data_IF_718590198884
#
_entry.id   IF_718590198884
#
_cell.length_a   1.000
_cell.length_b   1.000
_cell.length_c   1.000
_cell.angle_alpha   90.00
_cell.angle_beta   90.00
_cell.angle_gamma   90.00
#
_symmetry.space_group_name_H-M   'P 1'
#
loop_
_entity.id
_entity.type
_entity.pdbx_description
1 polymer ?
#
# COMPACT_ATOMS: atom_id res chain seq x y z
N UNK A 1 50.81 -38.68 5.37
CA UNK A 1 50.33 -37.54 5.36
C UNK A 1 49.95 -36.89 3.84
N UNK A 2 48.43 -37.35 3.27
CA UNK A 2 48.04 -36.79 1.79
C UNK A 2 47.46 -35.57 2.31
N UNK A 3 47.63 -34.80 1.55
CA UNK A 3 46.66 -32.95 1.58
C UNK A 3 45.46 -33.37 0.62
N UNK A 4 44.18 -33.20 1.27
CA UNK A 4 43.14 -33.17 0.79
C UNK A 4 43.28 -31.69 -0.42
N UNK A 5 42.47 -31.94 -1.49
CA UNK A 5 42.38 -31.58 -2.46
C UNK A 5 41.07 -30.76 -2.25
N UNK A 6 41.28 -29.32 -2.14
CA UNK A 6 40.35 -28.13 -2.13
C UNK A 6 39.31 -28.02 -3.47
N UNK A 7 38.26 -29.07 -3.87
CA UNK A 7 37.39 -28.91 -4.88
C UNK A 7 36.22 -28.31 -4.78
N UNK A 8 36.16 -26.84 -4.00
CA UNK A 8 34.74 -26.47 -4.09
C UNK A 8 34.98 -25.06 -4.17
N UNK A 9 34.59 -24.79 -5.57
CA UNK A 9 34.48 -23.25 -6.17
C UNK A 9 34.22 -22.97 -7.36
N UNK A 10 33.13 -23.59 -8.18
CA UNK A 10 33.09 -23.86 -9.62
C UNK A 10 31.61 -23.29 -9.76
N UNK A 11 30.46 -23.59 -8.78
CA UNK A 11 29.18 -23.05 -9.05
C UNK A 11 28.83 -22.02 -8.34
N UNK A 12 29.63 -20.71 -7.75
CA UNK A 12 29.79 -19.50 -6.47
C UNK A 12 29.58 -18.77 -7.76
N UNK A 13 30.16 -18.79 -9.44
CA UNK A 13 30.54 -17.31 -9.78
C UNK A 13 29.64 -17.41 -10.94
N UNK A 14 28.30 -18.10 -11.35
CA UNK A 14 27.76 -17.63 -12.00
C UNK A 14 26.42 -17.25 -11.11
N UNK A 15 26.10 -17.52 -10.14
CA UNK A 15 25.05 -16.67 -9.50
C UNK A 15 25.50 -15.43 -9.00
N UNK A 16 26.52 -14.87 -8.91
CA UNK A 16 26.72 -13.05 -8.92
C UNK A 16 26.26 -12.51 -9.86
N UNK A 17 26.42 -12.73 -10.84
CA UNK A 17 26.14 -11.58 -11.85
C UNK A 17 24.35 -11.54 -12.18
N UNK A 18 23.56 -12.80 -11.84
CA UNK A 18 22.69 -12.81 -11.95
C UNK A 18 21.75 -12.30 -10.83
N UNK A 19 22.37 -12.59 -10.02
CA UNK A 19 22.08 -11.58 -8.19
C UNK A 19 21.98 -10.26 -8.31
N UNK A 20 22.82 -9.55 -8.97
CA UNK A 20 23.64 -8.26 -9.69
C UNK A 20 22.55 -7.72 -10.51
N UNK A 21 21.93 -8.09 -11.44
CA UNK A 21 21.09 -8.17 -12.53
C UNK A 21 20.00 -8.15 -12.27
N UNK A 22 19.26 -8.78 -11.19
CA UNK A 22 18.09 -9.00 -10.51
C UNK A 22 17.57 -7.61 -9.59
N UNK A 23 18.74 -7.62 -8.85
CA UNK A 23 18.76 -6.53 -7.90
C UNK A 23 18.73 -4.77 -8.78
N UNK A 24 19.52 -5.10 -9.71
CA UNK A 24 19.08 -3.43 -10.94
C UNK A 24 17.65 -3.45 -11.48
N UNK A 25 17.31 -4.41 -12.01
CA UNK A 25 16.26 -4.74 -12.58
C UNK A 25 15.16 -4.12 -11.18
N UNK A 26 14.96 -4.99 -10.52
CA UNK A 26 13.97 -4.45 -9.51
C UNK A 26 14.19 -2.81 -8.95
N UNK A 27 15.11 -2.57 -9.17
CA UNK A 27 15.45 -0.95 -8.59
C UNK A 27 15.04 0.16 -9.56
N UNK A 28 15.15 -0.52 -10.94
CA UNK A 28 14.66 0.27 -12.04
C UNK A 28 13.16 0.14 -11.93
N UNK A 29 12.56 -1.27 -11.81
CA UNK A 29 10.95 -1.22 -11.95
C UNK A 29 10.46 -0.33 -10.67
N UNK A 30 10.95 -0.14 -9.67
CA UNK A 30 10.81 0.54 -8.20
C UNK A 30 10.60 1.74 -8.22
N UNK A 31 11.56 2.40 -8.94
CA UNK A 31 11.78 3.67 -9.15
C UNK A 31 10.86 4.62 -10.68
N UNK A 32 10.41 3.05 -11.47
CA UNK A 32 9.35 3.78 -12.56
C UNK A 32 8.36 3.90 -12.20
N UNK A 33 8.15 2.98 -11.47
CA UNK A 33 6.66 2.83 -10.61
C UNK A 33 6.19 4.18 -9.52
N UNK A 34 7.48 4.44 -9.09
CA UNK A 34 7.06 5.53 -8.00
C UNK A 34 6.96 6.68 -8.84
N UNK A 35 7.67 6.91 -9.67
CA UNK A 35 7.67 8.44 -10.66
C UNK A 35 5.95 7.99 -11.07
N UNK A 36 5.77 7.36 -12.06
CA UNK A 36 4.47 6.63 -12.18
C UNK A 36 3.74 6.94 -10.98
N UNK A 37 3.68 6.30 -10.29
CA UNK A 37 2.36 7.24 -9.26
C UNK A 37 2.58 8.70 -8.88
N UNK A 38 3.40 9.52 -8.51
CA UNK A 38 3.53 10.52 -8.25
C UNK A 38 2.92 11.44 -9.40
N UNK A 39 2.89 11.02 -10.69
CA UNK A 39 2.19 11.58 -12.14
C UNK A 39 1.06 11.11 -12.28
N UNK A 40 0.71 10.16 -11.63
CA UNK A 40 -0.46 9.97 -11.29
C UNK A 40 -1.63 10.77 -9.81
N UNK A 41 -0.60 10.65 -8.85
CA UNK A 41 -1.20 11.66 -8.05
C UNK A 41 -1.36 13.10 -8.40
N UNK A 42 -0.16 13.78 -9.03
CA UNK A 42 -0.69 14.88 -9.56
C UNK A 42 -1.90 15.12 -10.93
N UNK A 43 -1.87 13.99 -11.43
CA UNK A 43 -2.78 14.14 -12.41
C UNK A 43 -4.30 14.14 -11.47
N UNK A 44 -4.23 13.22 -10.71
CA UNK A 44 -5.68 12.99 -9.82
C UNK A 44 -6.41 13.89 -8.99
N UNK A 45 -5.14 14.82 -8.55
CA UNK A 45 -5.65 16.38 -7.84
C UNK A 45 -5.94 17.22 -8.74
N UNK A 46 -5.41 17.54 -9.63
CA UNK A 46 -5.86 18.27 -10.93
C UNK A 46 -7.39 17.99 -11.53
N UNK A 47 -7.58 16.32 -11.81
CA UNK A 47 -9.11 16.29 -12.17
C UNK A 47 -10.20 16.42 -11.23
N UNK A 48 -9.70 16.15 -9.71
CA UNK A 48 -10.53 15.95 -8.55
C UNK A 48 -10.60 17.84 -8.74
N UNK A 49 -9.81 18.95 -8.69
CA UNK A 49 -10.08 20.09 -9.00
C UNK A 49 -10.42 20.56 -10.14
N UNK A 50 -10.61 20.35 -11.13
CA UNK A 50 -11.51 20.45 -12.81
C UNK A 50 -13.37 20.11 -12.24
N UNK A 51 -13.25 18.10 -11.91
CA UNK A 51 -14.23 18.15 -11.54
C UNK A 51 -15.53 18.12 -10.45
N UNK A 52 -14.83 17.97 -9.17
CA UNK A 52 -15.45 18.21 -7.91
C UNK A 52 -15.82 20.09 -7.93
N UNK A 53 -14.59 20.85 -8.32
CA UNK A 53 -14.13 22.04 -7.70
C UNK A 53 -14.95 23.32 -8.44
N UNK A 54 -14.77 22.84 -10.34
CA UNK A 54 -15.66 23.40 -11.26
C UNK A 54 -14.10 24.40 -11.70
N UNK A 55 -12.87 24.06 -10.99
CA UNK A 55 -11.54 24.89 -11.18
C UNK A 55 -10.30 24.36 -11.30
N UNK A 56 -9.52 23.97 -12.37
CA UNK A 56 -8.45 23.92 -12.87
C UNK A 56 -7.26 24.16 -12.30
N UNK A 57 -7.56 25.66 -12.13
CA UNK A 57 -6.35 26.45 -11.03
C UNK A 57 -6.00 26.08 -10.15
N UNK A 58 -7.19 25.86 -9.02
CA UNK A 58 -7.13 25.10 -7.86
C UNK A 58 -6.66 23.65 -7.98
N UNK A 59 -6.68 22.99 -8.84
CA UNK A 59 -6.32 21.91 -9.21
C UNK A 59 -4.41 21.81 -9.44
N UNK A 60 -4.26 22.71 -10.14
CA UNK A 60 -2.68 23.26 -10.32
C UNK A 60 -1.97 23.38 -9.29
N UNK A 61 -2.97 24.42 -8.39
CA UNK A 61 -2.23 25.33 -7.37
C UNK A 61 -2.21 23.95 -6.13
N UNK A 62 -2.71 22.58 -5.99
CA UNK A 62 -2.91 21.66 -5.21
C UNK A 62 -1.81 20.81 -5.47
N UNK A 63 -1.71 20.80 -6.88
CA UNK A 63 -0.50 19.40 -7.32
C UNK A 63 0.55 20.29 -7.19
N UNK A 64 0.71 21.47 -7.09
CA UNK A 64 2.29 22.41 -6.98
C UNK A 64 2.45 22.32 -5.59
N UNK A 65 1.71 22.22 -4.44
CA UNK A 65 2.06 22.41 -3.39
C UNK A 65 2.50 20.80 -2.56
N UNK A 66 1.49 19.92 -3.24
CA UNK A 66 2.31 18.10 -3.21
C UNK A 66 3.67 18.08 -3.84
N UNK A 67 4.22 18.35 -4.77
CA UNK A 67 5.13 18.52 -5.22
C UNK A 67 6.42 19.18 -4.57
N UNK A 68 6.05 20.65 -4.00
CA UNK A 68 6.85 21.19 -3.17
C UNK A 68 7.17 20.45 -1.95
N UNK A 69 6.30 19.77 -1.58
CA UNK A 69 6.24 19.72 -0.20
C UNK A 69 7.69 18.69 0.11
N UNK A 70 8.63 18.75 1.00
CA UNK A 70 9.84 18.01 0.96
C UNK A 70 9.86 16.59 1.44
N UNK A 71 8.77 16.20 2.10
CA UNK A 71 8.20 14.81 2.33
C UNK A 71 8.02 14.13 1.13
N UNK A 72 7.41 14.91 -0.40
CA UNK A 72 6.94 14.10 -0.94
C UNK A 72 8.83 13.79 -1.91
N UNK A 73 9.68 14.75 -1.95
CA UNK A 73 10.85 14.10 -2.19
C UNK A 73 11.50 13.24 -1.67
N UNK A 74 11.82 13.32 -0.26
CA UNK A 74 12.35 12.11 0.36
C UNK A 74 11.58 10.76 0.03
N UNK A 75 10.09 10.43 -0.27
CA UNK A 75 9.64 9.68 -0.40
C UNK A 75 9.66 9.14 -2.18
N UNK A 76 10.17 10.03 -2.98
CA UNK A 76 10.22 9.36 -4.44
C UNK A 76 10.41 8.20 -5.05
N UNK A 77 11.18 7.79 -3.57
CA UNK A 77 11.91 6.08 -3.95
C UNK A 77 10.92 5.18 -3.37
N UNK A 78 10.08 5.27 -2.39
CA UNK A 78 9.53 4.26 -1.87
C UNK A 78 7.60 4.35 -2.52
N UNK A 79 7.82 2.76 -3.19
CA UNK A 79 6.57 2.56 -4.15
C UNK A 79 5.58 2.16 -3.19
N UNK A 80 6.14 1.76 -1.77
CA UNK A 80 5.11 1.22 -0.34
C UNK A 80 3.92 2.40 -0.64
N UNK A 81 4.48 3.67 -0.41
CA UNK A 81 3.62 5.22 0.12
C UNK A 81 3.09 5.84 -1.40
N UNK A 82 4.08 6.16 -2.36
CA UNK A 82 3.59 6.38 -3.44
C UNK A 82 2.19 5.99 -4.40
N UNK A 83 2.58 4.36 -4.74
CA UNK A 83 1.16 3.97 -4.85
C UNK A 83 0.37 3.64 -4.15
N UNK A 84 -0.05 3.27 -2.86
CA UNK A 84 -1.43 3.76 -2.16
C UNK A 84 -1.43 5.17 -2.03
N UNK A 85 -1.24 5.95 -2.14
CA UNK A 85 -1.41 7.49 -2.59
C UNK A 85 -2.06 7.94 -3.42
N UNK A 86 -1.69 7.10 -5.15
CA UNK A 86 -2.41 7.22 -5.61
C UNK A 86 -3.56 6.89 -5.88
N UNK A 87 -3.61 5.36 -5.99
CA UNK A 87 -4.87 4.66 -5.42
C UNK A 87 -5.99 5.31 -4.94
N UNK A 88 -5.79 6.47 -3.62
CA UNK A 88 -6.38 6.36 -2.79
C UNK A 88 -7.01 7.82 -3.41
N UNK A 89 -6.14 8.75 -4.16
CA UNK A 89 -6.48 9.80 -4.98
C UNK A 89 -7.27 9.56 -5.79
N UNK A 90 -7.50 8.52 -6.81
CA UNK A 90 -8.32 7.86 -7.88
C UNK A 90 -9.59 7.42 -6.91
N UNK A 91 -9.61 6.65 -6.06
CA UNK A 91 -10.62 6.58 -5.29
C UNK A 91 -11.87 7.44 -4.71
N UNK A 92 -10.91 8.89 -4.26
CA UNK A 92 -11.99 10.12 -4.13
C UNK A 92 -11.99 10.61 -5.30
N UNK A 93 -11.37 10.77 -6.48
CA UNK A 93 -11.86 11.04 -7.74
C UNK A 93 -13.22 9.85 -8.16
N UNK A 94 -13.15 8.84 -7.80
CA UNK A 94 -14.36 8.27 -8.68
C UNK A 94 -15.58 8.10 -7.36
N UNK A 95 -15.66 8.90 -6.24
CA UNK A 95 -16.44 9.28 -5.27
C UNK A 95 -17.92 9.10 -5.90
N UNK A 96 -18.38 9.31 -6.64
CA UNK A 96 -19.63 9.20 -7.72
C UNK A 96 -19.99 7.34 -8.20
N UNK A 97 -19.32 6.94 -8.10
CA UNK A 97 -19.03 5.57 -8.94
C UNK A 97 -19.10 4.59 -7.59
N UNK A 98 -19.62 4.07 -6.35
CA UNK A 98 -19.85 3.51 -5.39
C UNK A 98 -18.90 2.13 -5.84
N UNK A 99 -19.12 1.64 -6.64
CA UNK A 99 -18.21 0.13 -6.85
C UNK A 99 -16.90 0.46 -7.48
N UNK A 100 -16.94 1.35 -7.98
CA UNK A 100 -15.37 1.58 -8.50
C UNK A 100 -14.59 1.87 -7.27
N UNK A 101 -15.16 2.63 -6.44
CA UNK A 101 -14.51 3.44 -5.49
C UNK A 101 -14.09 2.43 -4.36
N UNK A 102 -14.88 1.05 -4.09
CA UNK A 102 -14.68 -0.14 -3.34
C UNK A 102 -13.29 -1.03 -3.90
N UNK A 103 -13.60 -1.40 -5.37
CA UNK A 103 -12.36 -1.85 -6.42
C UNK A 103 -11.11 -1.10 -5.82
N UNK A 104 -11.14 0.15 -6.04
CA UNK A 104 -9.69 0.73 -5.86
C UNK A 104 -9.23 0.93 -4.12
N UNK A 105 -9.91 1.59 -3.38
CA UNK A 105 -10.07 0.88 -1.90
C UNK A 105 -9.69 -0.53 -1.64
N UNK A 106 -10.30 -1.46 -2.01
CA UNK A 106 -9.49 -2.73 -2.07
C UNK A 106 -8.39 -2.79 -2.24
N UNK A 107 -8.15 -2.81 -3.42
CA UNK A 107 -6.95 -2.78 -3.93
C UNK A 107 -5.23 -2.44 -3.09
N UNK A 108 -5.98 -0.76 -1.72
CA UNK A 108 -5.07 0.00 -1.25
C UNK A 108 -5.16 -0.67 -0.27
N UNK A 109 -5.80 -1.66 0.10
CA UNK A 109 -5.95 -2.31 1.47
C UNK A 109 -5.16 -3.58 1.25
N UNK A 110 -5.54 -4.06 -0.14
CA UNK A 110 -4.23 -5.47 -0.45
C UNK A 110 -3.04 -5.25 -0.04
N UNK A 111 -2.80 -3.39 -0.58
CA UNK A 111 -1.31 -3.43 -0.86
C UNK A 111 -0.34 -3.11 0.32
N UNK A 112 -1.67 -2.01 1.57
CA UNK A 112 -0.89 -1.94 2.72
C UNK A 112 -2.40 -1.71 3.35
N UNK A 113 -2.20 -2.19 4.57
CA UNK A 113 -3.14 -2.24 5.61
C UNK A 113 -3.61 -1.37 6.34
N UNK A 114 -3.12 0.14 6.55
CA UNK A 114 -3.85 0.85 7.10
C UNK A 114 -5.31 2.01 6.29
N UNK A 115 -5.43 1.77 5.09
CA UNK A 115 -6.53 2.09 4.85
C UNK A 115 -8.19 1.43 5.04
N UNK A 116 -7.57 0.50 5.51
CA UNK A 116 -8.93 -0.13 6.29
C UNK A 116 -9.57 0.77 7.52
N UNK A 117 -8.98 1.30 8.35
CA UNK A 117 -9.06 2.47 8.88
C UNK A 117 -10.21 3.99 8.32
N UNK A 118 -10.26 3.32 7.13
CA UNK A 118 -10.63 4.63 6.25
C UNK A 118 -12.51 4.09 5.79
N UNK A 119 -12.74 2.72 6.11
CA UNK A 119 -13.55 1.98 5.69
C UNK A 119 -15.22 2.50 6.68
N UNK A 120 -14.84 3.13 7.76
CA UNK A 120 -16.24 3.29 8.11
C UNK A 120 -16.70 4.24 7.77
N UNK A 121 -15.58 5.64 7.34
CA UNK A 121 -15.35 6.62 6.93
C UNK A 121 -16.62 6.48 5.54
N UNK A 122 -15.95 5.87 4.55
CA UNK A 122 -16.39 5.63 3.43
C UNK A 122 -18.06 4.85 3.36
N UNK A 123 -17.78 3.55 4.38
CA UNK A 123 -19.21 3.61 4.53
C UNK A 123 -20.62 4.42 5.42
N UNK A 124 -19.78 4.97 6.31
CA UNK A 124 -20.85 5.80 6.43
C UNK A 124 -21.45 7.04 5.23
N UNK A 125 -20.58 7.45 4.55
CA UNK A 125 -21.14 8.48 3.43
C UNK A 125 -21.51 7.97 1.79
N UNK A 126 -21.78 6.50 1.72
CA UNK A 126 -22.48 5.73 0.88
C UNK A 126 -23.74 5.09 1.68
N UNK A 127 -23.93 5.52 2.81
CA UNK A 127 -24.86 4.66 3.60
C UNK A 127 -25.85 4.92 3.01
N UNK A 128 -26.78 5.82 2.51
CA UNK A 128 -27.77 6.36 2.10
C UNK A 128 -27.46 6.20 -0.06
N UNK A 129 -26.12 5.69 -0.47
CA UNK A 129 -26.01 6.34 -1.77
C UNK A 129 -25.27 4.78 -2.13
N UNK A 130 -25.67 4.14 -1.70
CA UNK A 130 -25.96 2.49 -2.88
C UNK A 130 -24.60 1.87 -1.73
N UNK A 131 -24.51 1.71 -0.26
CA UNK A 131 -23.14 0.91 0.22
C UNK A 131 -22.57 -0.83 -0.12
N UNK A 132 -24.30 -0.99 -0.48
CA UNK A 132 -24.08 -2.79 -1.44
C UNK A 132 -23.10 -2.71 -2.42
N UNK A 133 -22.83 -1.64 -3.02
CA UNK A 133 -21.98 -1.57 -4.58
C UNK A 133 -20.96 -1.15 -4.48
N UNK A 134 -20.56 -0.54 -2.91
CA UNK A 134 -19.35 -0.26 -2.68
C UNK A 134 -18.70 -1.21 -2.24
N UNK A 135 -19.84 -1.99 -0.27
CA UNK A 135 -18.98 -3.45 0.11
C UNK A 135 -18.85 -4.30 -1.23
N UNK A 136 -19.64 -4.56 -2.22
CA UNK A 136 -19.41 -5.46 -3.26
C UNK A 136 -18.06 -5.22 -4.07
N UNK A 137 -17.62 -3.95 -4.38
CA UNK A 137 -16.62 -3.77 -5.07
C UNK A 137 -15.46 -3.84 -4.23
N UNK A 138 -15.47 -3.67 -3.07
CA UNK A 138 -14.41 -3.88 -1.81
C UNK A 138 -13.97 -5.40 -1.92
N UNK A 139 -15.07 -5.85 -1.64
CA UNK A 139 -15.13 -7.77 -1.52
C UNK A 139 -14.89 -8.23 -2.07
N UNK A 140 -14.76 -8.18 -3.56
CA UNK A 140 -14.90 -8.82 -4.91
C UNK A 140 -12.86 -8.34 -5.47
N UNK A 141 -12.33 -7.08 -4.97
CA UNK A 141 -11.18 -6.93 -4.75
C UNK A 141 -10.36 -7.74 -3.87
N UNK A 142 -11.20 -8.13 -2.86
CA UNK A 142 -10.20 -8.44 -1.88
C UNK A 142 -10.50 -10.26 -2.25
N UNK A 143 -11.41 -10.62 -2.74
CA UNK A 143 -11.34 -11.95 -2.65
C UNK A 143 -10.48 -12.31 -3.94
N UNK A 144 -10.18 -10.97 -5.13
CA UNK A 144 -9.56 -11.55 -5.63
C UNK A 144 -8.11 -11.79 -5.08
N UNK A 145 -7.64 -10.66 -4.29
CA UNK A 145 -6.41 -10.80 -3.73
C UNK A 145 -5.88 -12.11 -3.03
N UNK A 146 -7.13 -12.27 -2.35
CA UNK A 146 -6.49 -13.79 -1.55
C UNK A 146 -6.35 -15.05 -2.16
N UNK A 147 -7.86 -15.16 -3.34
CA UNK A 147 -7.70 -16.25 -4.42
C UNK A 147 -5.88 -16.16 -5.12
N UNK A 148 -5.24 -14.54 -5.68
CA UNK A 148 -4.23 -14.58 -6.09
C UNK A 148 -2.76 -15.24 -5.20
N UNK A 149 -2.71 -14.97 -4.45
CA UNK A 149 -2.21 -15.04 -3.04
C UNK A 149 -2.29 -16.72 -2.32
N UNK A 150 -3.62 -17.50 -2.53
CA UNK A 150 -3.96 -18.67 -2.68
C UNK A 150 -3.10 -19.70 -3.87
N UNK A 151 -3.51 -18.82 -4.83
CA UNK A 151 -2.72 -20.03 -6.02
C UNK A 151 -0.93 -19.90 -6.05
N UNK A 152 -0.88 -18.54 -5.19
CA UNK A 152 1.01 -18.43 -4.84
C UNK A 152 1.42 -19.15 -3.81
N UNK A 153 0.99 -19.12 -2.97
CA UNK A 153 1.41 -19.98 -2.15
C UNK A 153 1.33 -21.28 -2.32
N UNK A 154 2.89 -21.93 -1.75
CA UNK A 154 2.98 -23.41 -1.91
C UNK A 154 2.51 -24.11 -0.77
N UNK A 155 2.29 -23.52 0.17
CA UNK A 155 2.42 -24.02 1.39
C UNK A 155 0.97 -23.73 2.59
N UNK A 156 0.06 -24.08 3.18
CA UNK A 156 -1.08 -23.24 4.04
C UNK A 156 -0.21 -22.51 5.11
N UNK A 157 1.20 -22.71 5.69
CA UNK A 157 1.61 -22.22 6.48
C UNK A 157 1.83 -20.45 5.66
N UNK A 158 2.68 -20.62 4.62
CA UNK A 158 3.17 -19.69 3.73
C UNK A 158 1.81 -18.73 3.89
N UNK A 159 0.97 -19.18 3.24
CA UNK A 159 -0.69 -18.38 3.18
C UNK A 159 -1.12 -17.39 4.04
N UNK A 160 -1.01 -18.37 5.07
CA UNK A 160 -1.54 -18.02 6.72
C UNK A 160 -0.53 -16.86 7.14
N UNK A 161 0.70 -16.59 6.58
CA UNK A 161 2.22 -15.59 6.86
C UNK A 161 1.72 -14.49 6.31
N UNK A 162 1.89 -14.58 4.91
CA UNK A 162 1.57 -13.98 3.91
C UNK A 162 0.12 -12.91 4.02
N UNK A 163 -0.72 -13.24 4.45
CA UNK A 163 -2.37 -13.13 5.11
C UNK A 163 -2.27 -12.15 6.30
N UNK A 164 -1.78 -13.14 7.13
CA UNK A 164 -1.81 -11.74 8.51
C UNK A 164 -0.57 -10.89 8.00
N UNK A 165 0.48 -10.82 7.16
CA UNK A 165 1.27 -9.55 7.10
C UNK A 165 0.24 -8.66 6.09
N UNK A 166 -0.64 -8.75 5.29
CA UNK A 166 -1.18 -8.43 4.46
C UNK A 166 -2.25 -7.39 5.34
N UNK A 167 -2.82 -8.24 6.45
CA UNK A 167 -3.71 -8.06 7.36
C UNK A 167 -3.23 -7.10 8.44
N UNK A 168 -1.67 -6.98 8.70
CA UNK A 168 -1.10 -5.71 9.59
C UNK A 168 -1.04 -6.73 11.33
N UNK A 169 -1.63 -7.86 10.84
CA UNK A 169 -1.69 -8.41 12.48
C UNK A 169 -0.34 -8.58 12.78
N UNK A 170 0.81 -8.92 12.31
CA UNK A 170 2.07 -8.79 12.62
C UNK A 170 2.57 -7.53 13.08
N UNK A 171 2.20 -6.32 12.52
CA UNK A 171 3.40 -5.28 12.69
C UNK A 171 2.70 -4.86 14.57
N UNK A 172 0.98 -5.02 14.49
CA UNK A 172 0.68 -5.16 16.14
C UNK A 172 0.95 -5.59 17.07
N UNK A 173 1.44 -6.74 16.55
CA UNK A 173 2.20 -7.85 17.60
C UNK A 173 3.76 -7.56 17.62
N UNK A 174 4.24 -7.16 16.47
CA UNK A 174 5.58 -6.66 16.71
C UNK A 174 6.69 -5.79 17.99
N UNK A 175 6.90 -6.11 18.90
CA UNK A 175 7.96 -4.91 19.82
C UNK A 175 8.92 -4.24 19.35
N UNK A 176 8.72 -4.10 18.06
CA UNK A 176 9.95 -3.74 17.39
C UNK A 176 9.29 -1.95 17.08
N UNK A 177 8.34 -1.32 17.05
CA UNK A 177 8.05 -0.50 16.39
C UNK A 177 8.31 0.92 17.10
N UNK A 178 9.23 1.78 16.21
CA UNK A 178 9.57 3.10 16.63
C UNK A 178 8.84 4.24 16.77
N UNK A 179 8.82 4.98 17.88
CA UNK A 179 7.96 6.28 17.78
C UNK A 179 7.31 6.17 19.32
N UNK A 180 6.36 7.09 19.30
CA UNK A 180 5.98 7.45 20.81
C UNK A 180 5.60 6.17 21.61
N UNK A 181 5.31 5.25 20.73
CA UNK A 181 4.49 3.85 21.58
C UNK A 181 5.95 2.80 22.03
N UNK A 182 6.94 3.55 21.60
CA UNK A 182 8.39 2.18 21.82
C UNK A 182 8.71 2.63 23.99
N UNK A 183 7.28 3.43 24.25
CA UNK A 183 7.91 3.19 25.99
C UNK A 183 7.03 2.19 26.47
N UNK A 184 8.08 1.09 27.33
CA UNK A 184 6.81 0.10 28.13
C UNK A 184 5.66 0.20 28.41
N UNK A 185 5.46 1.17 29.15
CA UNK A 185 4.56 1.78 29.61
C UNK A 185 3.38 2.39 28.65
N UNK A 186 3.33 2.50 27.60
CA UNK A 186 2.61 2.95 26.45
C UNK A 186 1.74 1.77 25.89
N UNK A 187 2.42 0.61 25.88
CA UNK A 187 2.06 -0.34 24.56
C UNK A 187 0.90 -0.69 24.98
N UNK A 188 -0.06 -0.95 26.41
CA UNK A 188 -1.27 -1.82 26.06
C UNK A 188 -1.86 -0.47 26.04
N UNK A 189 -2.11 0.49 26.19
CA UNK A 189 -3.15 2.05 25.83
C UNK A 189 -2.90 1.87 24.22
N UNK A 190 -2.31 1.04 23.27
CA UNK A 190 -2.66 1.56 21.59
C UNK A 190 -3.90 0.86 21.33
N UNK A 191 -4.03 -0.35 22.13
CA UNK A 191 -5.56 -1.46 21.41
C UNK A 191 -6.47 0.12 21.68
N UNK A 192 -6.85 0.44 22.93
CA UNK A 192 -7.96 1.08 23.69
C UNK A 192 -8.58 2.55 23.00
N UNK A 193 -6.92 3.15 22.72
CA UNK A 193 -7.01 4.21 21.67
C UNK A 193 -7.51 4.07 20.39
N UNK A 194 -7.04 2.22 19.72
CA UNK A 194 -7.18 2.81 18.12
C UNK A 194 -8.60 2.10 18.52
N UNK A 195 -9.54 1.40 19.11
CA UNK A 195 -10.80 1.27 19.63
C UNK A 195 -11.87 2.36 19.29
N UNK A 196 -11.11 3.44 20.28
CA UNK A 196 -11.93 4.84 20.00
C UNK A 196 -11.86 5.45 19.23
N UNK A 197 -11.07 5.94 18.30
CA UNK A 197 -10.43 6.05 17.21
C UNK A 197 -11.23 5.84 16.14
N UNK A 198 -11.88 4.36 15.84
CA UNK A 198 -13.03 3.54 15.06
C UNK A 198 -14.03 3.75 15.66
N UNK A 199 -14.29 3.89 17.01
CA UNK A 199 -15.60 3.95 17.62
C UNK A 199 -16.58 6.22 17.39
N UNK A 200 -15.52 6.64 16.82
CA UNK A 200 -15.93 7.99 16.77
C UNK A 200 -16.20 7.82 15.34
#
# INVERSE_FOLDING_TARGET
MRPTCWTSSASGSRARPEAARQVVVQSAVARTTAVLSHLAIVVGVILIGAWHFDNVRTGIAAATLYLLMPYTADMTGRVHHCLPGALLTFAVLAYRRPLVSGLLLGLVTGLVYYPVFLLPLWCSFYWQRGLGRFVGGFLITLALLVSTLAFTSYDVASFLTQAKQMLGWTTIAQSGITGFWKGEGLAPYRIPVFVAFVAL
#
